data_IF_507675738879
#
_entry.id   IF_507675738879
#
_cell.length_a   1.000
_cell.length_b   1.000
_cell.length_c   1.000
_cell.angle_alpha   90.00
_cell.angle_beta   90.00
_cell.angle_gamma   90.00
#
_symmetry.space_group_name_H-M   'P 1'
#
loop_
_entity.id
_entity.type
_entity.pdbx_description
1 polymer ?
#
# COMPACT_ATOMS: atom_id res chain seq x y z
N UNK A 1 8.11 -19.57 -12.04
CA UNK A 1 8.97 -19.17 -10.86
C UNK A 1 9.70 -17.75 -10.44
N UNK A 2 10.24 -17.29 -11.00
CA UNK A 2 10.98 -15.88 -11.03
C UNK A 2 10.56 -15.02 -11.35
N UNK A 3 9.42 -14.91 -12.57
CA UNK A 3 8.18 -13.94 -12.78
C UNK A 3 7.62 -13.46 -11.28
N UNK A 4 6.82 -14.84 -10.77
CA UNK A 4 6.50 -14.26 -9.54
C UNK A 4 7.17 -13.12 -8.40
N UNK A 5 8.17 -13.77 -8.60
CA UNK A 5 9.27 -12.97 -7.35
C UNK A 5 9.70 -11.94 -8.17
N UNK A 6 9.65 -11.91 -8.90
CA UNK A 6 9.97 -10.31 -8.99
C UNK A 6 8.90 -9.46 -9.35
N UNK A 7 7.49 -10.23 -10.15
CA UNK A 7 6.34 -9.35 -9.49
C UNK A 7 6.33 -8.98 -8.69
N UNK A 8 6.29 -9.78 -7.21
CA UNK A 8 6.29 -9.08 -5.89
C UNK A 8 7.46 -8.14 -5.41
N UNK A 9 8.87 -8.07 -6.07
CA UNK A 9 9.50 -7.41 -5.69
C UNK A 9 8.93 -5.98 -6.41
N UNK A 10 8.77 -5.81 -7.98
CA UNK A 10 8.18 -4.62 -8.14
C UNK A 10 6.76 -4.02 -7.45
N UNK A 11 5.87 -4.74 -6.75
CA UNK A 11 4.72 -4.25 -6.09
C UNK A 11 5.35 -3.49 -4.61
N UNK A 12 6.37 -4.44 -4.30
CA UNK A 12 6.90 -4.11 -3.06
C UNK A 12 7.89 -2.24 -3.24
N UNK A 13 8.30 -2.77 -4.05
CA UNK A 13 8.61 -1.27 -4.71
C UNK A 13 8.29 -0.16 -4.99
N UNK A 14 7.00 -0.15 -5.97
CA UNK A 14 6.13 0.69 -5.87
C UNK A 14 5.45 1.06 -4.74
N UNK A 15 5.27 0.23 -4.38
CA UNK A 15 4.49 0.85 -3.09
C UNK A 15 5.27 1.46 -1.86
N UNK A 16 6.72 0.90 -1.81
CA UNK A 16 7.57 1.87 -1.20
C UNK A 16 7.70 3.21 -1.65
N UNK A 17 7.55 3.23 -3.04
CA UNK A 17 7.68 4.94 -3.69
C UNK A 17 6.27 5.50 -3.20
N UNK A 18 5.48 5.22 -3.13
CA UNK A 18 3.87 5.44 -2.82
C UNK A 18 4.17 6.33 -1.08
N UNK A 19 4.77 5.41 -0.56
CA UNK A 19 4.81 5.81 1.16
C UNK A 19 5.91 6.80 1.05
N UNK A 20 7.09 7.04 0.50
CA UNK A 20 8.03 7.67 0.24
C UNK A 20 7.09 9.46 -0.33
N UNK A 21 6.29 9.62 -1.04
CA UNK A 21 5.40 10.56 -1.43
C UNK A 21 4.57 11.38 -1.09
N UNK A 22 3.81 10.43 -0.03
CA UNK A 22 2.44 10.83 0.35
C UNK A 22 3.14 11.44 1.63
N UNK A 23 2.38 12.78 1.95
CA UNK A 23 2.26 13.94 2.93
C UNK A 23 1.94 13.87 4.42
N UNK A 24 1.42 12.83 4.70
CA UNK A 24 1.06 12.98 5.89
C UNK A 24 0.94 13.89 7.03
N UNK A 25 -0.24 14.36 7.89
CA UNK A 25 0.25 14.91 8.85
C UNK A 25 0.94 14.26 9.98
N UNK A 26 0.99 15.36 11.24
CA UNK A 26 1.95 14.68 12.06
C UNK A 26 1.03 13.82 13.10
N UNK A 27 -0.18 13.37 12.87
CA UNK A 27 -1.23 12.27 13.31
C UNK A 27 -1.13 11.12 12.50
N UNK A 28 -0.45 10.85 11.14
CA UNK A 28 -0.37 9.76 10.64
C UNK A 28 0.70 9.16 10.34
N UNK A 29 1.71 9.83 10.99
CA UNK A 29 3.20 10.14 10.69
C UNK A 29 3.66 8.36 11.36
N UNK A 30 3.42 7.87 12.43
CA UNK A 30 3.98 6.91 12.98
C UNK A 30 2.97 5.51 12.26
N UNK A 31 2.01 5.68 12.39
CA UNK A 31 1.50 4.61 11.12
C UNK A 31 1.60 4.52 9.76
N UNK A 32 2.08 5.73 9.12
CA UNK A 32 2.89 5.32 7.81
C UNK A 32 4.51 4.57 8.13
N UNK A 33 5.21 5.33 9.23
CA UNK A 33 6.16 4.62 9.42
C UNK A 33 6.51 3.38 9.46
N UNK A 34 5.65 2.82 10.23
CA UNK A 34 4.99 1.82 10.45
C UNK A 34 4.69 0.64 9.36
N UNK A 35 4.22 1.22 8.58
CA UNK A 35 3.68 0.35 7.44
C UNK A 35 4.62 0.42 6.49
N UNK A 36 5.68 1.49 6.44
CA UNK A 36 6.79 1.63 5.30
C UNK A 36 7.99 0.79 5.95
N UNK A 37 8.19 0.48 7.57
CA UNK A 37 9.37 -0.39 7.91
C UNK A 37 8.98 -1.67 7.57
N UNK A 38 7.35 -2.19 7.53
CA UNK A 38 6.94 -3.21 8.05
C UNK A 38 7.04 -3.74 6.12
N UNK A 39 6.69 -2.90 5.38
CA UNK A 39 6.60 -3.69 3.85
C UNK A 39 7.95 -3.87 3.19
N UNK A 40 9.09 -2.92 4.28
CA UNK A 40 10.50 -2.77 3.65
C UNK A 40 11.01 -4.14 4.45
N UNK A 41 10.67 -4.75 5.28
CA UNK A 41 11.02 -6.01 5.81
C UNK A 41 10.49 -6.85 5.32
N UNK A 42 9.38 -6.83 4.44
CA UNK A 42 8.39 -8.13 3.39
C UNK A 42 9.72 -7.90 2.59
N UNK A 43 10.04 -6.97 2.02
CA UNK A 43 10.73 -6.75 0.64
C UNK A 43 12.17 -7.63 0.64
N UNK A 44 12.86 -7.01 1.81
CA UNK A 44 13.77 -8.03 1.93
C UNK A 44 13.85 -9.65 2.24
N UNK A 45 13.08 -9.68 2.52
CA UNK A 45 12.26 -11.46 2.74
C UNK A 45 12.10 -11.62 1.14
N UNK A 46 12.37 -10.91 0.06
CA UNK A 46 11.41 -11.95 -0.84
C UNK A 46 12.45 -12.68 -1.96
N UNK A 47 13.84 -12.03 -1.28
CA UNK A 47 15.40 -12.33 -1.99
C UNK A 47 15.48 -13.86 -1.55
N UNK A 48 15.38 -14.02 0.06
CA UNK A 48 15.67 -15.19 0.94
C UNK A 48 13.91 -16.35 0.14
N UNK A 49 13.25 -15.81 -0.24
CA UNK A 49 11.95 -17.04 -0.82
C UNK A 49 12.46 -17.34 -2.10
N UNK A 50 13.12 -17.13 -2.78
CA UNK A 50 13.93 -17.32 -4.15
C UNK A 50 15.32 -18.80 -4.00
N UNK A 51 15.44 -18.63 -2.91
CA UNK A 51 16.48 -19.72 -2.21
C UNK A 51 15.94 -20.73 -1.28
N UNK A 52 14.84 -20.62 -0.93
CA UNK A 52 14.04 -22.04 -0.25
C UNK A 52 13.55 -22.55 -1.35
N UNK A 53 13.88 -23.86 -1.11
CA UNK A 53 12.65 -25.09 -1.91
C UNK A 53 11.39 -25.86 -1.60
N UNK A 54 10.64 -26.05 -1.83
CA UNK A 54 9.72 -26.78 -1.12
C UNK A 54 8.77 -26.60 -0.02
N UNK A 55 8.75 -26.93 1.32
CA UNK A 55 7.98 -27.03 2.42
C UNK A 55 8.32 -25.87 2.35
N UNK A 56 9.71 -24.98 2.50
CA UNK A 56 10.65 -24.32 3.09
C UNK A 56 9.99 -23.24 2.78
N UNK A 57 9.67 -23.09 0.98
CA UNK A 57 9.48 -21.92 0.43
C UNK A 57 8.32 -21.42 0.66
N UNK A 58 7.10 -22.81 1.16
CA UNK A 58 5.44 -22.71 1.34
C UNK A 58 5.51 -21.66 2.58
N UNK A 59 5.95 -22.47 3.79
CA UNK A 59 6.21 -22.28 4.83
C UNK A 59 6.33 -21.08 4.62
N UNK A 60 7.95 -19.83 3.93
CA UNK A 60 7.95 -18.43 4.29
C UNK A 60 6.79 -17.54 3.27
N UNK A 61 6.35 -18.18 2.01
CA UNK A 61 5.34 -17.52 1.65
C UNK A 61 3.98 -17.47 2.38
N UNK A 62 3.24 -18.31 3.11
CA UNK A 62 2.24 -18.25 4.13
C UNK A 62 2.73 -17.23 4.99
N UNK A 63 4.32 -17.18 5.47
CA UNK A 63 4.72 -16.16 6.58
C UNK A 63 3.83 -14.36 6.22
N UNK A 64 4.91 -14.66 4.80
CA UNK A 64 4.30 -13.49 4.44
C UNK A 64 3.14 -12.75 3.82
N UNK A 65 2.24 -13.70 3.33
CA UNK A 65 1.03 -13.29 3.38
C UNK A 65 -0.30 -13.01 5.09
N UNK A 66 0.98 -13.39 5.89
CA UNK A 66 0.17 -12.97 7.48
C UNK A 66 0.54 -12.17 7.68
N UNK A 67 1.87 -11.64 7.25
CA UNK A 67 2.92 -9.79 7.48
C UNK A 67 1.86 -9.12 6.90
N UNK A 68 1.92 -10.05 5.09
CA UNK A 68 0.92 -8.64 4.14
C UNK A 68 -0.54 -8.52 4.98
N UNK A 69 -1.09 -8.98 5.32
CA UNK A 69 -2.49 -8.59 6.20
C UNK A 69 -2.68 -8.25 7.13
N UNK A 70 -1.72 -8.08 8.16
CA UNK A 70 -1.49 -7.37 9.29
C UNK A 70 -0.70 -6.03 8.71
N UNK A 71 -0.22 -5.74 7.71
CA UNK A 71 0.60 -4.37 7.18
C UNK A 71 -1.45 -3.69 6.74
N UNK A 72 -1.80 -5.02 5.73
CA UNK A 72 -3.18 -4.48 5.29
C UNK A 72 -4.29 -4.01 6.09
N UNK A 73 -4.16 -4.39 7.19
CA UNK A 73 -5.44 -3.72 8.41
C UNK A 73 -4.77 -2.17 8.59
N UNK A 74 -3.36 -2.06 8.92
CA UNK A 74 -3.21 -0.89 8.97
C UNK A 74 -3.16 0.10 8.17
N UNK A 75 -3.16 -0.09 6.50
CA UNK A 75 -3.10 0.69 5.99
C UNK A 75 -4.89 1.09 5.46
N UNK A 76 -5.90 0.08 5.64
CA UNK A 76 -7.05 0.36 5.66
C UNK A 76 -7.41 1.56 7.11
N UNK A 77 -6.86 1.23 7.81
CA UNK A 77 -6.96 2.27 8.69
C UNK A 77 -6.67 3.65 8.35
N UNK A 78 -5.34 3.65 8.29
CA UNK A 78 -4.87 5.10 7.40
C UNK A 78 -5.74 5.69 6.26
N UNK A 79 -6.81 4.22 5.67
CA UNK A 79 -7.13 5.04 4.76
C UNK A 79 -8.80 5.62 4.80
N UNK A 80 -8.85 4.98 6.05
CA UNK A 80 -10.36 5.39 6.46
C UNK A 80 -10.07 7.06 6.87
N UNK A 81 -9.19 7.08 7.36
CA UNK A 81 -8.49 8.34 8.29
C UNK A 81 -8.66 9.80 7.15
N UNK A 82 -7.89 8.87 5.86
CA UNK A 82 -7.51 10.41 5.64
C UNK A 82 -9.13 10.38 4.13
N UNK A 83 -9.21 9.13 3.90
CA UNK A 83 -11.32 9.48 3.79
C UNK A 83 -11.71 10.70 4.34
N UNK A 84 -11.90 10.26 5.47
CA UNK A 84 -12.41 11.22 6.03
C UNK A 84 -12.09 12.91 6.47
N UNK A 85 -10.56 13.04 5.94
CA UNK A 85 -9.68 14.33 5.90
C UNK A 85 -9.76 14.85 4.73
N UNK A 86 -10.59 14.52 3.22
CA UNK A 86 -10.68 14.17 2.36
C UNK A 86 -11.84 14.86 2.50
N UNK A 87 -12.98 13.95 2.89
CA UNK A 87 -14.46 14.41 3.36
C UNK A 87 -14.58 16.04 3.71
N UNK A 88 -13.97 16.15 4.72
CA UNK A 88 -14.02 16.83 5.81
C UNK A 88 -13.16 18.48 4.96
N UNK A 89 -12.57 18.75 4.24
CA UNK A 89 -11.82 19.56 3.10
C UNK A 89 -12.34 19.75 1.93
N UNK A 90 -13.45 19.10 1.91
CA UNK A 90 -14.44 19.12 0.71
C UNK A 90 -15.81 19.44 1.23
N UNK A 91 -15.88 19.54 2.30
CA UNK A 91 -17.33 20.13 3.21
C UNK A 91 -18.09 18.66 2.62
N UNK A 92 -17.63 17.55 2.68
CA UNK A 92 -18.55 16.56 2.31
C UNK A 92 -18.56 16.14 1.16
N UNK A 93 -18.60 16.93 0.35
CA UNK A 93 -19.01 17.58 -1.60
C UNK A 93 -17.98 16.86 -2.65
N UNK A 94 -17.42 15.84 -2.08
CA UNK A 94 -15.94 14.93 -2.76
C UNK A 94 -16.69 14.89 -4.63
N UNK A 95 -17.79 14.72 -4.58
CA UNK A 95 -18.04 14.48 -5.85
C UNK A 95 -18.37 15.95 -6.69
N UNK A 96 -18.72 16.93 -6.30
CA UNK A 96 -18.62 18.53 -6.67
C UNK A 96 -17.02 18.64 -6.66
N UNK A 97 -16.38 18.37 -5.79
CA UNK A 97 -14.69 18.87 -6.03
C UNK A 97 -13.80 18.12 -7.42
N UNK A 98 -14.40 16.99 -7.19
CA UNK A 98 -13.82 15.80 -8.40
C UNK A 98 -14.30 16.31 -9.74
N UNK A 99 -15.41 16.91 -9.56
CA UNK A 99 -15.76 17.41 -11.23
C UNK A 99 -15.15 18.74 -11.69
N UNK A 100 -14.64 19.86 -10.35
CA UNK A 100 -13.72 20.56 -10.85
C UNK A 100 -12.61 20.25 -12.27
N UNK A 101 -12.19 21.73 -12.52
CA UNK A 101 -10.81 21.66 -13.52
C UNK A 101 -9.87 21.19 -12.77
N UNK A 102 -9.13 20.78 -13.09
CA UNK A 102 -7.67 20.22 -12.64
C UNK A 102 -7.10 21.58 -12.33
N UNK A 103 -6.89 22.46 -13.06
CA UNK A 103 -6.33 23.57 -12.50
C UNK A 103 -6.74 24.04 -11.08
N UNK A 104 -8.16 24.35 -11.11
CA UNK A 104 -8.78 24.59 -10.22
C UNK A 104 -9.21 23.49 -8.63
N UNK A 105 -8.69 22.09 -8.64
CA UNK A 105 -8.40 21.18 -7.52
C UNK A 105 -7.30 21.64 -7.52
N UNK A 106 -5.89 21.83 -8.10
CA UNK A 106 -4.72 22.42 -7.53
C UNK A 106 -4.70 23.54 -6.80
N UNK A 107 -5.27 24.36 -7.35
CA UNK A 107 -5.46 25.95 -5.96
C UNK A 107 -6.03 25.40 -5.11
N UNK A 108 -6.58 24.75 -4.76
CA UNK A 108 -7.31 24.44 -3.62
C UNK A 108 -6.25 23.18 -2.75
N UNK A 109 -4.97 23.66 -2.35
CA UNK A 109 -4.25 22.70 -2.37
C UNK A 109 -4.61 21.82 -0.92
N UNK A 110 -4.59 22.14 -0.18
CA UNK A 110 -4.82 21.54 1.22
C UNK A 110 -6.00 20.28 0.69
N UNK A 111 -7.08 20.38 -0.22
CA UNK A 111 -8.10 19.38 -0.31
C UNK A 111 -7.40 18.80 -1.17
N UNK A 112 -6.61 19.22 -2.12
CA UNK A 112 -5.71 18.45 -2.92
C UNK A 112 -4.85 17.84 -2.49
N UNK A 113 -4.57 17.92 -1.25
CA UNK A 113 -2.99 16.99 -0.88
C UNK A 113 -3.69 16.26 -0.10
N UNK A 114 -5.12 16.21 0.33
CA UNK A 114 -5.76 15.19 1.15
C UNK A 114 -6.76 14.45 0.00
N UNK A 115 -7.23 14.61 -0.85
CA UNK A 115 -7.62 13.46 -2.05
C UNK A 115 -5.44 13.02 -2.65
N UNK A 116 -5.23 13.57 -2.61
CA UNK A 116 -3.86 12.50 -3.36
C UNK A 116 -2.83 11.60 -1.87
N UNK A 117 -3.17 12.43 -0.75
CA UNK A 117 -3.11 10.89 0.15
C UNK A 117 -4.08 9.51 0.52
N UNK A 118 -5.35 10.29 0.30
CA UNK A 118 -6.01 9.00 0.23
C UNK A 118 -6.18 8.05 -1.02
N UNK A 119 -6.06 8.61 -1.87
CA UNK A 119 -5.91 7.80 -3.14
C UNK A 119 -4.51 7.03 -3.27
N UNK A 120 -3.44 7.48 -2.89
CA UNK A 120 -2.29 7.07 -2.70
C UNK A 120 -2.35 5.50 -1.24
N UNK A 121 -3.43 5.56 -0.44
CA UNK A 121 -3.58 5.02 0.39
C UNK A 121 -4.18 3.61 -0.34
N UNK A 122 -5.01 3.92 -1.10
CA UNK A 122 -5.90 2.94 -1.96
C UNK A 122 -5.16 2.03 -3.03
N UNK A 123 -4.09 3.07 -3.64
CA UNK A 123 -3.26 2.29 -3.84
C UNK A 123 -1.99 1.47 -3.45
N UNK A 124 -2.18 1.75 -2.25
CA UNK A 124 -1.43 0.68 -1.41
C UNK A 124 -2.13 -0.18 -1.19
N UNK A 125 -3.25 -0.30 -0.85
CA UNK A 125 -3.65 -1.70 -0.57
C UNK A 125 -3.78 -2.42 -1.82
N UNK A 126 -4.79 -2.19 -2.96
CA UNK A 126 -4.57 -2.54 -3.91
C UNK A 126 -3.27 -3.82 -4.59
N UNK A 127 -1.81 -3.03 -3.90
CA UNK A 127 -0.73 -3.54 -4.23
C UNK A 127 -0.46 -4.65 -3.23
N UNK A 128 -0.77 -4.49 -2.14
CA UNK A 128 -1.12 -5.57 -1.65
C UNK A 128 -1.93 -6.67 -1.70
N UNK A 129 -2.87 -6.32 -2.07
CA UNK A 129 -3.86 -7.50 -2.34
C UNK A 129 -3.43 -8.08 -3.35
N UNK A 130 -2.51 -7.35 -4.79
CA UNK A 130 -1.74 -8.43 -5.78
C UNK A 130 -0.79 -8.61 -5.40
N UNK A 131 -0.07 -8.68 -3.95
CA UNK A 131 1.08 -9.30 -3.21
C UNK A 131 0.90 -10.53 -3.20
N UNK A 132 -0.39 -10.57 -2.28
CA UNK A 132 -1.39 -11.67 -1.94
C UNK A 132 -1.22 -12.60 -3.00
N UNK A 133 -1.81 -12.08 -3.97
CA UNK A 133 -2.08 -13.01 -4.87
C UNK A 133 -0.97 -13.78 -5.73
N UNK A 134 0.15 -12.88 -5.84
CA UNK A 134 1.16 -13.07 -6.17
C UNK A 134 1.78 -14.82 -5.57
N UNK A 135 1.62 -14.21 -3.98
CA UNK A 135 1.71 -15.57 -2.70
C UNK A 135 1.66 -16.63 -3.27
N UNK A 136 -0.05 -16.42 -3.05
CA UNK A 136 -1.03 -17.58 -3.47
C UNK A 136 -0.77 -18.60 -4.58
N UNK A 137 -0.48 -17.81 -5.63
CA UNK A 137 0.55 -18.63 -6.80
C UNK A 137 1.73 -19.63 -6.59
N UNK A 138 2.31 -18.90 -5.92
CA UNK A 138 3.85 -19.90 -5.16
C UNK A 138 2.94 -20.89 -4.23
N UNK A 139 2.43 -20.18 -3.44
CA UNK A 139 1.77 -21.68 -2.49
C UNK A 139 1.19 -22.82 -3.14
N UNK A 140 0.36 -22.72 -4.12
CA UNK A 140 -0.49 -23.71 -4.98
C UNK A 140 -0.04 -24.11 -6.10
N UNK A 141 1.36 -23.58 -6.84
CA UNK A 141 2.28 -24.03 -7.44
C UNK A 141 3.45 -24.67 -7.20
N UNK A 142 3.76 -25.41 -6.01
CA UNK A 142 4.65 -25.66 -4.96
C UNK A 142 4.20 -27.15 -4.69
#
# INVERSE_FOLDING_TARGET
MSDALRRLEILMGDTLQILDHMKVNSVHNDILRTIKHSIKEQNNKVEALSKHTGEQRIQSAVSMTKQLHAINTKVQQLETQLMEEYKQATGNQIESYEQMAFEEQVEQKETYHNKIDYLSATKIQENINRMNEVLYSIISSS
#
